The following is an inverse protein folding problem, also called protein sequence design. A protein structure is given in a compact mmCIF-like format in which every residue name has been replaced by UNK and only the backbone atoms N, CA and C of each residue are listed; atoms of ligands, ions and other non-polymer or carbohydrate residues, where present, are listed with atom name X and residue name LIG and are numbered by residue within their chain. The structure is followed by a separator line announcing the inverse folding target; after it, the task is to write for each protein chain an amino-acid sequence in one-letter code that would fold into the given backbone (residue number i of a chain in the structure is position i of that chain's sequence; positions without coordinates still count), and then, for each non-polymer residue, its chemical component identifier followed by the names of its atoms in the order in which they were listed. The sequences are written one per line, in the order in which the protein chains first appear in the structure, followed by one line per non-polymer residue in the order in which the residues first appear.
data_IF_122859079834
#
_entry.id   IF_122859079834
#
_cell.length_a   1.000
_cell.length_b   1.000
_cell.length_c   1.000
_cell.angle_alpha   90.00
_cell.angle_beta   90.00
_cell.angle_gamma   90.00
#
_symmetry.space_group_name_H-M   'P 1'
#
loop_
_entity.id
_entity.type
_entity.pdbx_description
1 polymer ?
#
# COMPACT_ATOMS: atom_id res chain seq x y z
N UNK A 1 -11.31 19.14 -17.15
CA UNK A 1 -10.02 18.79 -16.25
C UNK A 1 -10.03 18.37 -17.89
N UNK A 2 -8.20 18.63 -18.65
CA UNK A 2 -7.36 18.65 -19.63
C UNK A 2 -6.91 17.18 -19.29
N UNK A 3 -7.11 15.93 -20.18
CA UNK A 3 -6.57 14.72 -19.82
C UNK A 3 -5.64 14.70 -20.39
N UNK A 4 -4.44 14.59 -19.38
CA UNK A 4 -3.26 15.32 -19.81
C UNK A 4 -3.01 13.30 -20.05
N UNK A 5 -2.20 13.03 -21.80
CA UNK A 5 -2.08 11.83 -22.10
C UNK A 5 -0.94 11.34 -20.98
N UNK A 6 -0.97 9.88 -21.04
CA UNK A 6 0.06 9.03 -19.87
C UNK A 6 1.68 9.64 -20.54
N UNK A 7 2.60 9.49 -20.00
CA UNK A 7 3.85 9.32 -20.29
C UNK A 7 4.19 8.04 -20.13
N UNK A 8 4.58 7.57 -21.29
CA UNK A 8 5.41 6.02 -21.21
C UNK A 8 6.63 6.10 -21.64
N UNK A 9 7.66 5.56 -20.68
CA UNK A 9 9.27 5.58 -21.03
C UNK A 9 9.98 4.47 -20.40
N UNK A 10 10.42 3.80 -21.25
CA UNK A 10 11.71 2.87 -21.31
C UNK A 10 12.03 2.51 -19.41
N UNK A 11 12.20 1.67 -19.28
CA UNK A 11 12.63 1.39 -18.17
C UNK A 11 13.62 -0.13 -17.98
N UNK A 12 13.74 -0.88 -19.27
CA UNK A 12 14.61 -1.62 -18.71
C UNK A 12 14.79 -2.23 -20.57
N UNK A 13 15.16 -3.56 -20.82
CA UNK A 13 15.39 -4.13 -21.91
C UNK A 13 13.91 -4.72 -22.56
N UNK A 14 13.22 -5.46 -21.40
CA UNK A 14 11.58 -5.82 -21.76
C UNK A 14 10.84 -5.18 -20.80
N UNK A 15 11.05 -3.66 -20.38
CA UNK A 15 10.09 -2.96 -19.78
C UNK A 15 9.85 -1.69 -20.05
N UNK A 16 8.84 -1.56 -19.85
CA UNK A 16 8.16 0.22 -19.64
C UNK A 16 7.42 0.87 -18.63
N UNK A 17 7.90 1.90 -18.12
CA UNK A 17 6.65 2.60 -17.12
C UNK A 17 6.01 3.32 -17.90
N UNK A 18 4.55 3.29 -17.38
CA UNK A 18 3.17 4.44 -17.67
C UNK A 18 3.27 5.02 -16.91
N UNK A 19 3.30 6.57 -16.58
CA UNK A 19 2.91 8.08 -15.31
C UNK A 19 1.83 8.49 -15.97
N UNK A 20 0.71 8.07 -14.90
CA UNK A 20 -0.21 8.66 -15.03
C UNK A 20 -0.44 10.59 -14.77
N UNK A 21 -0.38 10.33 -13.09
CA UNK A 21 -0.36 11.79 -12.99
C UNK A 21 1.36 12.36 -11.92
N UNK A 22 1.48 13.40 -11.49
CA UNK A 22 2.75 13.87 -11.06
C UNK A 22 1.95 13.88 -9.69
N UNK A 23 0.79 13.70 -9.34
CA UNK A 23 0.23 13.84 -7.80
C UNK A 23 -0.37 12.36 -7.53
N UNK A 24 -0.60 12.13 -6.04
CA UNK A 24 -1.57 10.90 -5.86
C UNK A 24 -2.62 11.28 -5.54
N UNK A 25 -3.59 10.68 -6.56
CA UNK A 25 -4.99 10.85 -5.59
C UNK A 25 -5.92 9.43 -5.89
N UNK A 26 -6.79 9.44 -5.26
CA UNK A 26 -8.04 8.13 -5.35
C UNK A 26 -8.39 7.72 -6.75
N UNK A 27 -8.37 8.92 -7.93
CA UNK A 27 -8.68 8.73 -9.02
C UNK A 27 -8.05 8.56 -9.78
N UNK A 28 -7.03 8.73 -9.91
CA UNK A 28 -5.41 8.09 -10.55
C UNK A 28 -4.91 6.71 -9.95
N UNK A 29 -5.70 6.18 -8.96
CA UNK A 29 -5.71 4.92 -8.22
C UNK A 29 -6.36 4.00 -9.10
N UNK A 30 -7.45 4.55 -9.09
CA UNK A 30 -8.55 3.74 -9.63
C UNK A 30 -8.24 3.73 -11.42
N UNK A 31 -7.98 4.73 -11.92
CA UNK A 31 -7.37 4.59 -13.22
C UNK A 31 -6.61 3.52 -13.45
N UNK A 32 -5.10 3.79 -12.70
CA UNK A 32 -4.32 2.79 -12.34
C UNK A 32 -5.06 1.20 -12.50
N UNK A 33 -5.79 0.88 -11.60
CA UNK A 33 -6.27 -0.33 -11.55
C UNK A 33 -7.15 -0.69 -12.95
N UNK A 34 -7.77 -0.03 -13.39
CA UNK A 34 -8.49 -0.29 -14.65
C UNK A 34 -7.97 -0.46 -15.70
N UNK A 35 -6.57 0.25 -15.79
CA UNK A 35 -5.57 0.19 -16.89
C UNK A 35 -4.68 -1.06 -16.75
N UNK A 36 -4.65 -1.21 -15.64
CA UNK A 36 -3.85 -2.63 -15.26
C UNK A 36 -4.23 -3.51 -15.91
N UNK A 37 -5.38 -4.02 -15.09
CA UNK A 37 -6.61 -4.91 -15.83
C UNK A 37 -6.33 -5.25 -17.08
N UNK A 38 -6.68 -3.77 -17.97
CA UNK A 38 -6.75 -4.06 -19.71
C UNK A 38 -5.43 -4.48 -20.51
N UNK A 39 -4.49 -3.82 -19.58
CA UNK A 39 -3.04 -4.21 -20.05
C UNK A 39 -2.73 -5.76 -19.83
N UNK A 40 -3.24 -5.91 -18.61
CA UNK A 40 -2.79 -7.52 -18.50
C UNK A 40 -3.71 -8.53 -19.41
N UNK A 41 -5.19 -8.01 -19.41
CA UNK A 41 -5.80 -8.64 -20.33
C UNK A 41 -5.32 -8.79 -21.89
N UNK A 42 -4.97 -7.54 -22.06
CA UNK A 42 -4.43 -7.27 -23.62
C UNK A 42 -3.08 -8.38 -24.04
N UNK A 43 -2.28 -8.28 -23.50
CA UNK A 43 -0.93 -8.77 -23.29
C UNK A 43 -0.72 -10.42 -23.05
N UNK A 44 -1.72 -10.71 -22.30
CA UNK A 44 -1.78 -12.07 -21.82
C UNK A 44 -0.65 -12.91 -21.64
N UNK A 45 -0.33 -13.86 -22.73
CA UNK A 45 0.97 -14.35 -22.07
C UNK A 45 2.20 -14.06 -22.38
N UNK A 46 2.15 -12.64 -23.53
CA UNK A 46 3.26 -11.29 -23.33
C UNK A 46 4.15 -11.23 -22.03
N UNK A 47 2.72 -10.78 -21.29
CA UNK A 47 3.20 -10.17 -20.05
C UNK A 47 3.74 -11.22 -18.67
N UNK A 48 5.27 -10.65 -18.92
CA UNK A 48 5.46 -11.41 -17.51
C UNK A 48 5.32 -10.71 -16.22
N UNK A 49 5.19 -9.49 -15.74
CA UNK A 49 4.68 -8.68 -14.35
C UNK A 49 4.31 -7.50 -14.67
N UNK A 50 3.21 -7.08 -14.17
CA UNK A 50 2.50 -5.69 -14.13
C UNK A 50 3.16 -5.06 -12.31
N UNK A 51 3.56 -4.26 -12.49
CA UNK A 51 3.22 -3.42 -10.72
C UNK A 51 2.76 -2.16 -10.90
N UNK A 52 1.88 -2.07 -10.37
CA UNK A 52 1.25 -0.98 -9.49
C UNK A 52 1.75 -0.22 -8.96
N UNK A 53 1.32 1.47 -8.68
CA UNK A 53 2.20 1.70 -7.87
C UNK A 53 1.29 3.25 -7.81
N UNK A 54 1.73 4.27 -7.18
CA UNK A 54 0.63 5.48 -6.64
C UNK A 54 0.59 6.11 -8.00
N UNK A 55 1.10 6.47 -8.79
CA UNK A 55 0.90 7.21 -9.85
C UNK A 55 1.40 6.97 -11.40
N UNK A 56 1.93 5.08 -11.00
CA UNK A 56 2.17 4.53 -12.73
C UNK A 56 2.16 3.29 -12.14
N UNK A 57 2.61 2.51 -13.41
CA UNK A 57 2.82 1.14 -13.85
C UNK A 57 4.01 0.53 -14.34
N UNK A 58 4.74 0.00 -14.09
CA UNK A 58 5.68 -0.88 -14.49
C UNK A 58 5.39 -1.99 -15.19
N UNK A 59 5.55 -2.20 -16.69
CA UNK A 59 4.88 -3.49 -17.15
C UNK A 59 6.26 -3.86 -17.69
N UNK A 60 6.27 -5.24 -17.34
CA UNK A 60 7.22 -6.38 -17.70
C UNK A 60 6.86 -7.69 -18.81
N UNK A 61 7.59 -7.57 -20.00
CA UNK A 61 7.13 -8.23 -21.04
C UNK A 61 8.42 -8.96 -21.42
N UNK A 62 8.12 -10.57 -21.94
CA UNK A 62 8.80 -11.32 -22.79
C UNK A 62 9.22 -10.84 -24.42
N UNK A 63 10.33 -10.29 -24.04
CA UNK A 63 10.96 -9.91 -24.90
C UNK A 63 11.52 -10.58 -26.22
N UNK A 64 10.93 -12.13 -26.37
CA UNK A 64 11.38 -12.47 -27.31
C UNK A 64 9.58 -13.37 -28.18
N UNK A 65 8.79 -12.81 -27.52
CA UNK A 65 7.39 -12.74 -28.12
C UNK A 65 6.47 -11.56 -28.61
N UNK A 66 6.81 -9.91 -28.03
CA UNK A 66 6.60 -8.29 -28.13
C UNK A 66 8.12 -7.93 -28.34
N UNK A 67 7.43 -6.67 -28.09
CA UNK A 67 8.62 -5.46 -28.28
C UNK A 67 8.40 -4.36 -27.84
N UNK A 68 8.95 -3.34 -28.05
CA UNK A 68 8.53 -1.92 -27.03
C UNK A 68 7.40 -1.47 -27.79
N UNK A 69 7.53 -1.28 -28.97
CA UNK A 69 6.77 -0.61 -29.94
C UNK A 69 5.19 -1.30 -29.98
N UNK A 70 5.24 -2.29 -29.61
CA UNK A 70 3.72 -3.74 -29.45
C UNK A 70 3.32 -3.26 -28.09
N UNK A 71 3.87 -2.92 -27.00
CA UNK A 71 3.52 -2.85 -25.84
C UNK A 71 3.41 -1.68 -25.38
N UNK A 72 3.56 -0.43 -26.15
CA UNK A 72 3.39 1.09 -25.83
C UNK A 72 2.17 0.95 -26.44
N UNK A 73 1.99 0.77 -27.93
CA UNK A 73 0.45 0.67 -28.49
C UNK A 73 -0.63 0.28 -27.71
N UNK A 74 -0.58 -0.84 -27.13
CA UNK A 74 -1.71 -1.78 -26.79
C UNK A 74 -2.01 -0.78 -24.90
N UNK A 75 -0.55 -0.13 -24.30
CA UNK A 75 -0.66 0.75 -23.19
C UNK A 75 -1.69 1.58 -23.53
N UNK A 76 -1.27 2.38 -24.73
CA UNK A 76 -1.99 3.81 -25.37
C UNK A 76 -3.21 3.38 -25.74
N UNK A 77 -3.91 2.42 -26.15
CA UNK A 77 -5.44 1.91 -26.42
C UNK A 77 -5.94 2.05 -24.69
N UNK A 78 -5.30 1.41 -24.24
CA UNK A 78 -5.67 0.58 -22.60
C UNK A 78 -6.14 1.63 -22.16
N UNK A 79 -5.16 2.89 -21.62
CA UNK A 79 -5.18 4.16 -21.39
C UNK A 79 -6.47 4.83 -21.87
N UNK A 80 -6.73 5.09 -23.48
CA UNK A 80 -7.66 5.63 -24.14
C UNK A 80 -9.27 5.31 -23.72
N UNK A 81 -9.30 4.10 -23.40
CA UNK A 81 -10.75 3.40 -23.33
C UNK A 81 -10.89 3.65 -21.65
N UNK A 82 -9.78 3.51 -20.88
CA UNK A 82 -10.51 4.04 -19.50
C UNK A 82 -10.63 5.38 -19.48
N UNK A 83 -10.26 6.68 -20.06
CA UNK A 83 -10.51 7.64 -20.10
C UNK A 83 -12.10 8.11 -20.27
N UNK A 84 -12.24 6.98 -21.50
CA UNK A 84 -13.77 6.90 -21.78
C UNK A 84 -14.96 6.71 -20.62
N UNK A 85 -15.00 6.19 -20.41
CA UNK A 85 -15.28 4.89 -19.25
C UNK A 85 -15.98 5.10 -18.12
N UNK A 86 -15.31 6.72 -17.72
CA UNK A 86 -15.65 7.27 -16.69
C UNK A 86 -16.75 7.83 -16.04
N UNK A 87 -17.96 7.90 -16.41
CA UNK A 87 -18.90 8.63 -16.65
C UNK A 87 -20.12 8.01 -16.08
N UNK A 88 -20.07 6.61 -16.00
CA UNK A 88 -20.97 5.52 -15.24
C UNK A 88 -21.22 4.48 -14.50
N UNK A 89 -19.59 4.01 -14.42
CA UNK A 89 -19.42 2.64 -13.71
C UNK A 89 -18.64 2.83 -12.51
N UNK A 90 -18.98 3.98 -11.45
CA UNK A 90 -17.93 4.74 -10.39
C UNK A 90 -18.21 3.94 -8.92
N UNK A 91 -19.50 2.32 -9.38
CA UNK A 91 -20.12 2.06 -7.96
C UNK A 91 -19.45 0.75 -7.89
N UNK A 92 -19.25 0.05 -9.33
CA UNK A 92 -18.55 -1.08 -8.74
C UNK A 92 -16.75 -1.77 -9.29
N UNK A 93 -16.09 -0.61 -8.78
CA UNK A 93 -14.58 -1.08 -8.93
C UNK A 93 -13.96 -0.19 -7.88
N UNK A 94 -14.88 -0.36 -6.68
CA UNK A 94 -13.78 -0.49 -5.07
C UNK A 94 -13.06 -1.50 -4.70
N UNK A 95 -11.90 -1.20 -4.67
CA UNK A 95 -11.38 -2.71 -4.00
C UNK A 95 -11.71 -3.10 -3.10
N UNK A 96 -11.73 -4.67 -2.28
CA UNK A 96 -12.59 -5.02 -1.09
C UNK A 96 -12.27 -3.95 -0.01
N UNK A 97 -13.14 -4.02 1.26
CA UNK A 97 -12.78 -3.39 2.29
C UNK A 97 -12.49 -4.37 3.59
N UNK A 98 -11.16 -4.69 3.68
CA UNK A 98 -10.58 -5.45 4.71
C UNK A 98 -10.09 -4.47 5.60
N UNK A 99 -10.46 -5.70 7.15
CA UNK A 99 -10.80 -5.04 8.40
C UNK A 99 -9.21 -5.38 9.25
N UNK A 100 -7.94 -5.11 9.82
CA UNK A 100 -6.75 -5.24 10.03
C UNK A 100 -7.13 -4.80 11.56
N UNK A 101 -6.69 -5.93 12.51
CA UNK A 101 -6.87 -5.67 13.88
C UNK A 101 -5.63 -5.57 14.99
N UNK A 102 -5.62 -4.09 16.06
CA UNK A 102 -4.00 -3.37 15.78
C UNK A 102 -4.54 -3.68 17.31
N UNK A 103 -3.48 -4.20 17.68
CA UNK A 103 -3.19 -3.69 19.05
C UNK A 103 -2.30 -2.65 19.51
N UNK A 104 -2.92 -1.71 20.05
CA UNK A 104 -2.04 0.22 19.89
C UNK A 104 -1.99 0.03 21.53
N UNK A 105 -0.67 -0.21 22.17
CA UNK A 105 -0.17 0.78 23.35
C UNK A 105 1.08 0.88 23.39
N UNK A 106 1.74 1.76 24.22
CA UNK A 106 3.04 2.07 24.37
C UNK A 106 4.05 0.46 24.82
N UNK A 107 3.85 -0.52 24.79
CA UNK A 107 4.28 -1.35 24.75
C UNK A 107 4.50 -2.17 23.17
N UNK A 108 3.19 -2.20 22.43
CA UNK A 108 3.04 -2.26 21.17
C UNK A 108 3.44 -1.36 19.97
N UNK A 109 3.82 -0.42 20.29
CA UNK A 109 3.73 1.04 19.31
C UNK A 109 4.71 1.73 20.37
N UNK A 110 6.17 2.08 20.59
CA UNK A 110 7.26 2.86 21.17
C UNK A 110 6.97 4.50 20.91
N UNK A 111 6.49 4.19 19.75
CA UNK A 111 6.64 5.88 18.82
C UNK A 111 5.28 6.51 19.19
N UNK A 112 4.08 5.47 20.19
CA UNK A 112 2.89 6.48 20.09
C UNK A 112 2.67 7.29 20.75
N UNK A 113 3.45 7.28 21.76
CA UNK A 113 3.37 8.73 22.87
C UNK A 113 4.10 9.90 22.16
N UNK A 114 5.40 9.56 21.72
CA UNK A 114 6.12 10.47 21.36
C UNK A 114 5.12 11.08 20.00
N UNK A 115 4.68 10.62 19.40
CA UNK A 115 3.87 11.11 18.02
C UNK A 115 2.75 11.98 18.42
N UNK A 116 1.73 11.52 19.62
CA UNK A 116 0.90 12.31 20.54
C UNK A 116 1.15 13.25 20.96
N UNK A 117 2.36 13.56 21.95
CA UNK A 117 2.97 14.72 22.09
C UNK A 117 3.24 15.71 21.29
N UNK A 118 3.92 15.07 20.25
CA UNK A 118 4.79 16.35 19.08
C UNK A 118 3.10 17.16 18.06
N UNK A 119 1.98 16.24 18.02
CA UNK A 119 1.30 16.23 17.25
C UNK A 119 -0.32 17.72 18.33
N UNK A 120 0.43 17.55 19.96
CA UNK A 120 -0.53 18.00 21.19
C UNK A 120 -1.87 17.27 20.94
N UNK A 121 -1.43 15.69 20.98
CA UNK A 121 -3.23 14.80 21.27
C UNK A 121 -3.00 13.98 22.19
N UNK A 122 -3.48 13.00 22.42
CA UNK A 122 -3.60 11.77 23.42
C UNK A 122 -3.32 10.99 22.53
N UNK A 123 -3.02 9.80 22.96
CA UNK A 123 -2.67 8.62 22.81
C UNK A 123 -3.96 8.22 22.09
N UNK A 124 -5.54 8.35 22.83
CA UNK A 124 -6.50 7.52 22.20
C UNK A 124 -7.28 8.24 21.26
N UNK A 125 -6.41 9.85 20.97
CA UNK A 125 -7.27 10.74 19.92
C UNK A 125 -6.25 10.40 18.96
N UNK A 126 -5.35 10.04 18.90
CA UNK A 126 -4.07 9.57 17.73
C UNK A 126 -4.69 8.00 16.91
N UNK A 127 -4.83 6.78 17.92
CA UNK A 127 -5.40 5.52 17.71
C UNK A 127 -6.87 5.88 17.24
N UNK A 128 -7.95 6.81 17.70
CA UNK A 128 -8.99 7.21 16.88
C UNK A 128 -9.22 7.43 15.67
N UNK A 129 -7.74 8.47 15.62
CA UNK A 129 -7.95 9.10 14.36
C UNK A 129 -7.74 8.08 13.25
N UNK A 130 -6.63 7.13 13.58
CA UNK A 130 -5.92 6.18 12.58
C UNK A 130 -7.31 4.98 12.77
N UNK A 131 -8.30 4.59 13.21
CA UNK A 131 -8.84 3.62 13.26
C UNK A 131 -10.05 3.94 12.06
N UNK A 132 -10.54 5.77 12.69
CA UNK A 132 -11.57 6.28 11.51
C UNK A 132 -11.44 6.11 10.66
N UNK A 133 -9.89 6.20 10.19
CA UNK A 133 -9.56 6.83 9.21
C UNK A 133 -10.05 5.25 8.31
N UNK A 134 -10.38 5.45 6.63
CA UNK A 134 -10.10 4.64 5.76
C UNK A 134 -9.50 4.68 4.59
N UNK A 135 -8.31 3.87 4.83
CA UNK A 135 -6.79 3.77 3.83
C UNK A 135 -6.82 3.05 2.57
N UNK A 136 -6.20 3.30 1.42
CA UNK A 136 -6.54 2.90 0.09
C UNK A 136 -4.91 2.08 0.00
N UNK A 137 -4.74 1.12 -0.19
CA UNK A 137 -3.97 0.26 -0.52
C UNK A 137 -2.99 0.87 -1.71
N UNK A 138 -2.04 1.37 -2.00
CA UNK A 138 -1.64 2.41 -3.41
C UNK A 138 -0.64 1.45 -4.18
N UNK A 139 -0.10 0.95 -3.18
CA UNK A 139 1.29 0.05 -3.84
C UNK A 139 1.43 -1.07 -2.77
N UNK A 140 2.09 -2.14 -3.27
CA UNK A 140 2.88 -2.91 -2.49
C UNK A 140 3.77 -3.61 -3.20
N UNK A 141 5.14 -3.84 -1.98
CA UNK A 141 6.72 -4.06 -2.74
C UNK A 141 7.40 -3.43 -1.23
N UNK A 142 8.67 -3.21 -1.42
CA UNK A 142 9.61 -3.38 -0.67
C UNK A 142 10.10 -4.49 -0.10
N UNK A 143 9.11 -5.44 0.43
CA UNK A 143 9.26 -6.51 1.02
C UNK A 143 7.66 -7.30 0.87
N UNK A 144 7.60 -8.90 -0.08
CA UNK A 144 6.59 -9.27 0.08
C UNK A 144 5.34 -8.55 1.11
N UNK A 145 4.24 -8.36 0.52
CA UNK A 145 3.17 -8.10 1.60
C UNK A 145 3.49 -7.08 2.41
N UNK A 146 4.58 -6.11 1.98
CA UNK A 146 4.25 -4.70 2.49
C UNK A 146 3.58 -3.77 1.87
N UNK A 147 2.49 -3.37 2.05
CA UNK A 147 1.61 -2.79 1.52
C UNK A 147 1.66 -1.29 2.17
N UNK A 148 1.88 -0.06 1.47
CA UNK A 148 1.86 1.01 1.20
C UNK A 148 0.23 2.13 1.38
N UNK A 149 -0.14 1.70 2.34
CA UNK A 149 -1.58 2.42 2.68
C UNK A 149 -1.65 4.14 2.99
N UNK A 150 -2.57 5.34 2.27
CA UNK A 150 -2.84 6.02 2.27
C UNK A 150 -4.46 6.27 1.99
N UNK A 151 -4.65 7.98 2.33
CA UNK A 151 -3.26 8.61 3.13
C UNK A 151 -4.05 8.92 4.54
N UNK A 152 -2.87 9.26 5.56
CA UNK A 152 -2.77 9.36 7.07
C UNK A 152 -3.77 10.71 7.24
N UNK A 153 -4.21 10.67 8.08
CA UNK A 153 -4.65 12.16 8.33
C UNK A 153 -3.85 13.30 8.81
N UNK A 154 -3.74 14.17 8.61
CA UNK A 154 -2.52 15.21 8.81
C UNK A 154 -1.86 15.20 10.18
N UNK A 155 -3.49 15.62 10.85
CA UNK A 155 -3.25 15.36 12.87
C UNK A 155 -1.93 14.55 13.19
N UNK A 156 -1.98 13.26 12.45
CA UNK A 156 -1.16 12.31 12.71
C UNK A 156 -0.09 11.98 11.78
N UNK A 157 0.02 12.40 10.94
CA UNK A 157 1.07 12.47 9.90
C UNK A 157 2.22 12.89 10.15
N UNK A 158 3.36 12.31 10.23
CA UNK A 158 4.38 12.22 11.09
C UNK A 158 5.82 12.11 9.96
N UNK A 159 7.18 12.55 10.20
CA UNK A 159 8.02 12.35 8.88
C UNK A 159 8.70 11.16 9.74
N UNK A 160 9.39 10.31 9.01
CA UNK A 160 10.62 9.30 9.09
C UNK A 160 11.43 9.62 10.16
N UNK A 161 11.46 8.69 10.77
CA UNK A 161 12.73 9.33 12.38
C UNK A 161 13.65 9.33 11.62
N UNK A 162 14.47 9.82 12.21
CA UNK A 162 16.33 10.56 11.93
C UNK A 162 17.03 9.78 11.91
N UNK A 163 17.12 8.93 12.83
CA UNK A 163 17.60 7.35 12.52
C UNK A 163 16.81 6.53 12.83
N UNK A 164 16.93 5.53 11.30
CA UNK A 164 16.50 4.06 11.63
C UNK A 164 16.53 3.00 12.27
N UNK A 165 15.42 2.16 13.09
CA UNK A 165 15.70 1.08 13.66
C UNK A 165 16.68 0.05 12.81
N UNK A 166 17.53 -0.73 13.72
CA UNK A 166 17.85 -1.95 12.63
C UNK A 166 16.92 -2.63 12.85
N UNK A 167 16.11 -2.74 13.87
CA UNK A 167 15.43 -4.22 13.46
C UNK A 167 13.75 -3.37 13.84
N UNK A 168 12.80 -3.71 12.92
CA UNK A 168 11.49 -3.07 13.12
C UNK A 168 10.67 -4.74 13.29
N UNK A 169 9.72 -5.17 14.10
CA UNK A 169 9.32 -6.15 14.14
C UNK A 169 8.02 -6.44 13.17
N UNK A 170 8.22 -8.26 12.85
CA UNK A 170 6.89 -8.65 12.60
C UNK A 170 5.41 -7.92 12.82
N UNK A 171 4.95 -7.21 11.90
CA UNK A 171 3.06 -7.14 12.59
C UNK A 171 3.24 -5.19 12.68
N UNK A 172 4.52 -4.68 12.80
CA UNK A 172 4.52 -3.27 13.44
C UNK A 172 3.52 -2.69 12.23
N UNK A 173 2.83 -1.95 12.48
CA UNK A 173 1.73 -0.87 12.27
C UNK A 173 2.42 0.71 12.64
N UNK A 174 2.68 1.05 11.42
CA UNK A 174 3.61 2.74 11.45
C UNK A 174 2.85 3.75 10.50
N UNK A 175 3.12 4.66 11.05
CA UNK A 175 3.15 5.84 9.91
C UNK A 175 4.48 6.63 9.56
N UNK A 176 4.51 7.36 8.44
CA UNK A 176 5.85 7.83 7.90
C UNK A 176 5.20 8.76 6.84
N UNK A 177 5.13 9.94 6.92
CA UNK A 177 4.20 11.20 6.18
C UNK A 177 3.03 11.33 5.76
N UNK A 178 2.45 10.80 4.96
CA UNK A 178 0.86 10.32 4.96
C UNK A 178 0.66 8.96 4.97
N UNK A 179 1.60 7.90 5.02
CA UNK A 179 1.31 6.57 4.96
C UNK A 179 1.33 6.39 6.34
N UNK A 180 0.59 5.18 6.27
CA UNK A 180 0.42 3.71 7.27
C UNK A 180 0.98 2.75 6.70
N UNK A 181 1.22 1.90 7.05
CA UNK A 181 2.04 0.16 6.79
C UNK A 181 1.79 -1.17 7.90
N UNK A 182 1.82 -1.80 7.41
CA UNK A 182 2.39 -3.35 8.49
C UNK A 182 3.42 -3.64 7.93
N UNK A 183 4.36 -3.64 8.69
CA UNK A 183 5.78 -4.51 8.20
C UNK A 183 5.40 -6.53 8.27
N UNK A 184 5.48 -6.81 7.15
CA UNK A 184 5.06 -8.00 7.20
C UNK A 184 6.03 -9.10 7.33
N UNK A 185 7.27 -8.64 7.88
CA UNK A 185 8.74 -9.14 8.25
C UNK A 185 9.73 -8.41 9.28
N UNK A 186 10.17 -8.85 10.17
CA UNK A 186 11.46 -8.16 10.37
C UNK A 186 12.07 -7.65 10.01
N UNK A 187 12.22 -6.36 9.63
CA UNK A 187 13.28 -5.25 8.70
C UNK A 187 13.72 -3.96 9.73
N UNK A 188 14.67 -3.57 8.53
CA UNK A 188 15.18 -2.12 9.12
C UNK A 188 14.12 -1.31 9.00
N UNK A 189 13.77 0.13 9.61
CA UNK A 189 12.78 0.78 9.41
C UNK A 189 12.95 2.33 10.20
N UNK A 190 12.61 2.94 9.28
CA UNK A 190 12.43 4.20 10.07
C UNK A 190 10.98 5.40 10.77
N UNK A 191 9.83 4.32 10.45
CA UNK A 191 8.94 4.94 10.59
C UNK A 191 8.41 4.76 11.98
N UNK A 192 7.26 6.11 12.68
CA UNK A 192 6.92 6.17 13.84
C UNK A 192 6.06 4.80 14.19
N UNK A 193 6.59 3.52 14.71
CA UNK A 193 5.68 2.60 15.23
C UNK A 193 4.50 2.78 16.54
N UNK A 194 3.59 2.57 15.96
CA UNK A 194 2.23 3.02 17.29
C UNK A 194 1.44 1.49 17.23
N UNK A 195 1.50 0.51 17.00
CA UNK A 195 0.67 -0.90 17.27
C UNK A 195 1.62 -1.95 17.15
N UNK A 196 0.91 -2.95 17.19
CA UNK A 196 0.83 -4.05 16.11
C UNK A 196 -0.17 -4.91 15.72
N UNK A 197 -0.21 -5.40 14.60
CA UNK A 197 -1.40 -6.06 13.75
C UNK A 197 -0.76 -7.82 14.15
N UNK A 198 -1.81 -8.56 14.27
CA UNK A 198 -1.39 -10.19 14.65
C UNK A 198 -1.56 -10.46 13.02
N UNK A 199 -1.93 -10.17 11.82
CA UNK A 199 -2.48 -10.73 10.42
C UNK A 199 -1.37 -10.54 10.15
N UNK A 200 -0.93 -12.10 9.33
CA UNK A 200 -0.09 -12.28 8.82
C UNK A 200 -0.06 -11.35 7.00
N UNK A 201 0.73 -10.45 6.92
CA UNK A 201 0.32 -9.62 5.78
C UNK A 201 1.00 -10.48 4.44
N UNK A 202 2.19 -11.64 4.25
CA UNK A 202 2.49 -12.38 3.61
C UNK A 202 2.61 -14.06 4.49
N UNK A 203 2.05 -14.55 3.56
CA UNK A 203 1.48 -16.32 3.96
C UNK A 203 1.83 -17.24 2.61
N UNK A 204 2.96 -17.64 2.08
CA UNK A 204 3.77 -17.99 0.74
C UNK A 204 2.50 -19.40 0.35
N UNK A 205 2.74 -20.50 2.06
CA UNK A 205 1.51 -21.58 1.19
C UNK A 205 0.30 -21.18 1.69
N UNK A 206 -0.11 -19.82 2.01
CA UNK A 206 -2.15 -19.60 1.85
C UNK A 206 -2.71 -19.12 0.86
N UNK A 207 -3.36 -19.34 0.67
CA UNK A 207 -4.62 -18.61 -0.44
C UNK A 207 -5.72 -17.81 0.02
N UNK A 208 -5.88 -16.75 0.25
CA UNK A 208 -4.94 -16.01 -0.53
C UNK A 208 -3.33 -15.39 0.25
N UNK A 209 -2.49 -15.72 -0.49
CA UNK A 209 -1.04 -15.36 0.17
C UNK A 209 -0.75 -13.64 0.54
N UNK A 210 -1.70 -12.75 0.44
CA UNK A 210 -1.98 -11.70 1.19
C UNK A 210 -3.54 -11.06 1.49
N UNK A 211 -3.63 -11.14 2.58
CA UNK A 211 -4.79 -10.22 3.23
C UNK A 211 -4.85 -9.22 2.32
N UNK A 212 -4.68 -8.73 1.28
CA UNK A 212 -4.77 -7.00 0.74
C UNK A 212 -4.19 -7.30 -0.57
N UNK A 213 -5.02 -6.21 -1.66
CA UNK A 213 -4.06 -6.01 -3.23
C UNK A 213 -4.37 -4.65 -3.29
N UNK A 214 -3.54 -4.65 -3.93
CA UNK A 214 -3.35 -2.92 -4.59
C UNK A 214 -4.71 -2.75 -4.94
N UNK A 215 -5.35 -1.26 -4.55
CA UNK A 215 -6.21 -0.79 -4.47
C UNK A 215 -7.65 -1.06 -3.43
N UNK A 216 -7.41 -2.33 -3.08
CA UNK A 216 -8.39 -2.24 -1.53
C UNK A 216 -8.16 -1.18 -1.03
N UNK A 217 -9.10 -1.30 0.24
CA UNK A 217 -9.51 -0.03 1.67
C UNK A 217 -9.20 -0.76 2.33
N UNK A 218 -8.46 -0.38 3.63
CA UNK A 218 -8.19 -1.27 4.61
C UNK A 218 -8.78 0.11 5.90
N UNK A 219 -9.62 -0.65 6.87
CA UNK A 219 -9.61 0.08 8.26
C UNK A 219 -9.03 -0.75 9.48
N UNK A 220 -8.15 -0.13 10.29
CA UNK A 220 -7.76 -0.81 11.47
C UNK A 220 -8.57 -1.06 12.52
N UNK A 221 -8.88 -1.95 12.90
CA UNK A 221 -9.96 -1.97 14.38
C UNK A 221 -8.74 -2.31 15.69
N UNK A 222 -9.01 -1.60 16.46
CA UNK A 222 -8.60 -1.58 17.87
C UNK A 222 -8.81 -2.65 18.53
N UNK A 223 -7.74 -3.57 18.98
CA UNK A 223 -7.94 -4.86 20.18
C UNK A 223 -7.47 -4.33 21.28
N UNK A 224 -8.17 -5.48 22.52
CA UNK A 224 -7.07 -5.50 23.50
C UNK A 224 -6.13 -6.30 23.43
N UNK A 225 -4.60 -6.47 24.10
CA UNK A 225 -3.85 -7.09 24.14
C UNK A 225 -4.24 -9.08 24.26
N UNK A 226 -5.53 -9.10 24.63
CA UNK A 226 -5.91 -10.45 24.88
C UNK A 226 -6.39 -10.97 23.35
N UNK A 227 -7.24 -10.49 23.18
CA UNK A 227 -7.53 -10.49 21.67
C UNK A 227 -6.45 -10.52 20.84
N UNK A 228 -5.19 -9.81 20.89
CA UNK A 228 -4.04 -9.79 20.37
C UNK A 228 -3.23 -10.90 20.26
N UNK A 229 -3.11 -11.66 21.58
CA UNK A 229 -2.78 -13.05 21.98
C UNK A 229 -3.28 -14.22 20.75
N UNK A 230 -5.15 -14.02 21.59
CA UNK A 230 -5.53 -15.54 20.73
C UNK A 230 -5.40 -15.01 19.49
N UNK A 231 -5.31 -14.37 18.64
CA UNK A 231 -5.14 -13.71 17.27
C UNK A 231 -4.00 -14.80 16.39
N UNK A 232 -3.08 -15.35 17.70
CA UNK A 232 -1.66 -15.42 17.29
C UNK A 232 -0.69 -14.89 17.69
N UNK A 233 -1.03 -12.92 17.87
CA UNK A 233 0.51 -12.01 17.89
C UNK A 233 1.12 -12.62 19.28
N UNK A 234 2.34 -11.96 18.61
CA UNK A 234 3.68 -12.19 20.01
C UNK A 234 3.98 -10.71 19.93
N UNK A 235 4.66 -10.83 21.65
CA UNK A 235 5.25 -9.46 21.87
C UNK A 235 6.32 -9.85 22.49
N UNK A 236 7.41 -10.79 22.07
CA UNK A 236 8.29 -11.52 21.89
C UNK A 236 9.44 -10.45 21.25
N UNK A 237 8.99 -10.20 19.95
CA UNK A 237 10.23 -9.11 19.47
C UNK A 237 10.46 -7.70 19.52
N UNK A 238 9.89 -7.58 20.29
CA UNK A 238 9.72 -5.88 21.28
C UNK A 238 10.67 -5.76 22.13
N UNK A 239 11.17 -6.58 22.67
CA UNK A 239 12.89 -6.73 23.09
C UNK A 239 13.66 -6.02 22.65
N UNK A 240 13.48 -6.43 21.68
CA UNK A 240 14.81 -5.50 20.69
C UNK A 240 14.81 -4.29 20.25
N UNK A 241 13.98 -3.59 20.38
CA UNK A 241 13.67 -2.31 20.27
C UNK A 241 13.84 -1.00 21.55
N UNK A 242 14.94 -1.37 22.35
CA UNK A 242 15.74 -1.28 23.20
C UNK A 242 17.02 -0.50 22.82
#
# INVERSE_FOLDING_TARGET
MTNKAVRISVAGENSLIVYFSDRVDAAVSTQIQACSSAIHLALGSKLIDLVASYASILVIYDGLLTDHFAVSKIIRAATADTSSQSTETSTNQAGNLITLPVYYSIESGPDLASLAEKKGLTTDQVIDIHTTTEYRVYAIGFAPGFAYLGEVDERIAAPRLATPRLKVPRGAVAIADRQTAVYPAESPGGWNLIGLCPTPMFEAKADPIMPVSTGDRVIFKAICKQEFIDLGGSLDSLGALK
#
